data_IF_518110976108
#
_entry.id   IF_518110976108
#
_cell.length_a   1.000
_cell.length_b   1.000
_cell.length_c   1.000
_cell.angle_alpha   90.00
_cell.angle_beta   90.00
_cell.angle_gamma   90.00
#
_symmetry.space_group_name_H-M   'P 1'
#
loop_
_entity.id
_entity.type
_entity.pdbx_description
1 polymer ?
#
# COMPACT_ATOMS: atom_id res chain seq x y z
N UNK A 1 -0.39 -0.92 -13.08
CA UNK A 1 0.35 -0.44 -12.68
C UNK A 1 1.45 -2.39 -12.33
N UNK A 2 2.31 -2.49 -12.49
CA UNK A 2 3.10 -3.79 -12.60
C UNK A 2 3.20 -3.59 -10.82
N UNK A 3 2.78 -4.29 -9.70
CA UNK A 3 3.38 -4.63 -8.68
C UNK A 3 4.42 -5.20 -8.54
N UNK A 4 5.05 -6.11 -9.38
CA UNK A 4 6.38 -7.09 -8.60
C UNK A 4 7.14 -6.53 -10.42
N UNK A 5 8.04 -5.12 -10.53
CA UNK A 5 8.62 -4.60 -11.15
C UNK A 5 9.88 -5.47 -11.75
N UNK A 6 10.12 -6.39 -10.55
CA UNK A 6 11.28 -7.20 -10.84
C UNK A 6 11.05 -8.61 -11.78
N UNK A 7 9.43 -8.68 -12.13
CA UNK A 7 9.19 -10.25 -12.63
C UNK A 7 10.36 -10.05 -14.05
N UNK A 8 10.58 -9.65 -14.42
CA UNK A 8 11.41 -10.00 -15.82
C UNK A 8 12.41 -10.26 -15.54
N UNK A 9 13.50 -10.23 -14.51
CA UNK A 9 14.23 -10.34 -13.70
C UNK A 9 14.78 -11.71 -13.12
N UNK A 10 13.32 -12.33 -12.22
CA UNK A 10 13.50 -13.45 -11.91
C UNK A 10 14.73 -14.48 -12.47
N UNK A 11 14.81 -15.06 -13.34
CA UNK A 11 15.78 -15.86 -13.79
C UNK A 11 16.89 -15.60 -14.12
N UNK A 12 17.07 -14.33 -13.77
CA UNK A 12 18.91 -13.76 -13.70
C UNK A 12 19.44 -13.52 -12.34
N UNK A 13 18.09 -13.50 -11.16
CA UNK A 13 18.29 -13.40 -9.64
C UNK A 13 18.73 -14.58 -9.45
N UNK A 14 17.51 -15.23 -9.91
CA UNK A 14 17.45 -17.02 -9.02
C UNK A 14 19.07 -18.13 -9.33
N UNK A 15 19.45 -17.47 -10.58
CA UNK A 15 20.87 -17.62 -11.19
C UNK A 15 21.64 -17.24 -10.60
N UNK A 16 21.77 -15.94 -10.39
CA UNK A 16 23.07 -15.39 -9.45
C UNK A 16 22.90 -15.77 -8.12
N UNK A 17 22.05 -16.13 -7.38
CA UNK A 17 21.80 -16.86 -5.89
C UNK A 17 22.37 -18.18 -6.17
N UNK A 18 22.08 -19.15 -7.25
CA UNK A 18 22.27 -20.39 -7.49
C UNK A 18 21.20 -21.26 -6.88
N UNK A 19 19.91 -20.72 -7.14
CA UNK A 19 19.20 -21.27 -6.57
C UNK A 19 17.85 -21.89 -8.29
N UNK A 20 17.70 -23.13 -8.19
CA UNK A 20 16.96 -23.90 -9.55
C UNK A 20 15.49 -22.72 -9.63
N UNK A 21 14.89 -22.65 -8.84
CA UNK A 21 13.36 -22.32 -8.48
C UNK A 21 13.05 -21.31 -7.42
N UNK A 22 11.83 -21.11 -7.29
CA UNK A 22 11.28 -19.86 -6.64
C UNK A 22 11.28 -20.90 -4.89
N UNK A 23 10.90 -22.01 -4.93
CA UNK A 23 10.30 -23.16 -3.88
C UNK A 23 11.71 -23.24 -3.08
N UNK A 24 13.07 -23.47 -4.25
CA UNK A 24 14.25 -23.56 -3.21
C UNK A 24 14.59 -22.85 -2.42
N UNK A 25 14.21 -21.25 -2.78
CA UNK A 25 14.51 -19.86 -2.07
C UNK A 25 14.04 -19.91 -0.75
N UNK A 26 12.72 -20.81 -0.42
CA UNK A 26 12.22 -20.74 0.83
C UNK A 26 12.29 -22.11 1.80
N UNK A 27 13.16 -22.78 1.04
CA UNK A 27 13.15 -24.21 1.84
C UNK A 27 14.28 -24.16 3.28
N UNK A 28 14.23 -22.95 4.05
CA UNK A 28 14.28 -22.56 5.35
C UNK A 28 13.58 -22.39 6.39
N UNK A 29 11.80 -22.18 5.70
CA UNK A 29 10.69 -22.55 6.18
C UNK A 29 10.21 -23.94 6.68
N UNK A 30 9.60 -24.57 7.89
CA UNK A 30 9.57 -25.59 7.49
C UNK A 30 7.97 -25.47 7.29
N UNK A 31 8.23 -27.30 6.65
CA UNK A 31 7.26 -27.97 5.99
C UNK A 31 5.93 -27.39 6.58
N UNK A 32 5.80 -27.74 7.93
CA UNK A 32 4.78 -28.07 8.88
C UNK A 32 4.04 -26.40 8.91
N UNK A 33 4.62 -25.57 8.95
CA UNK A 33 3.99 -24.07 8.72
C UNK A 33 3.86 -23.52 7.17
N UNK A 34 4.10 -24.41 6.72
CA UNK A 34 4.09 -23.62 5.06
C UNK A 34 2.69 -23.56 4.67
N UNK A 35 1.73 -22.41 4.30
CA UNK A 35 0.69 -22.71 3.81
C UNK A 35 0.41 -23.09 2.15
N UNK A 36 -0.16 -24.09 2.20
CA UNK A 36 -0.25 -24.38 0.76
C UNK A 36 -1.19 -23.75 -0.54
N UNK A 37 -2.66 -22.76 0.28
CA UNK A 37 -3.36 -22.01 -0.65
C UNK A 37 -3.74 -20.94 0.43
N UNK A 38 -4.05 -19.56 0.30
CA UNK A 38 -4.90 -18.71 0.76
C UNK A 38 -6.30 -18.89 0.70
N UNK A 39 -7.31 -19.00 1.31
CA UNK A 39 -8.89 -18.98 0.76
C UNK A 39 -9.14 -17.27 0.69
N UNK A 40 -8.67 -17.05 -0.65
CA UNK A 40 -8.95 -15.77 -0.88
C UNK A 40 -10.08 -15.94 -2.31
N UNK A 41 -10.96 -14.79 -2.32
CA UNK A 41 -11.28 -14.51 -3.74
C UNK A 41 -10.27 -14.42 -5.26
N UNK A 42 -10.87 -14.49 -6.53
CA UNK A 42 -9.60 -14.49 -7.29
C UNK A 42 -9.38 -13.10 -7.59
N UNK A 43 -8.52 -12.85 -8.03
CA UNK A 43 -7.43 -11.06 -8.31
C UNK A 43 -8.78 -10.41 -8.83
N UNK A 44 -9.43 -9.25 -8.84
CA UNK A 44 -9.39 -8.46 -9.40
C UNK A 44 -8.92 -7.47 -10.04
N UNK A 45 -9.23 -6.84 -11.38
CA UNK A 45 -8.47 -5.65 -11.99
C UNK A 45 -8.25 -4.47 -10.87
N UNK A 46 -7.43 -3.67 -11.62
CA UNK A 46 -7.86 -2.28 -11.08
C UNK A 46 -9.39 -1.86 -11.42
N UNK A 47 -9.74 -1.61 -11.86
CA UNK A 47 -10.54 -0.93 -12.60
C UNK A 47 -12.08 -1.65 -12.04
N UNK A 48 -11.82 -2.85 -11.73
CA UNK A 48 -13.04 -4.01 -11.11
C UNK A 48 -13.31 -3.64 -9.06
N UNK A 49 -11.96 -3.63 -9.16
CA UNK A 49 -11.25 -3.09 -7.50
C UNK A 49 -12.29 -1.61 -7.52
N UNK A 50 -12.00 -0.38 -8.39
CA UNK A 50 -12.10 0.82 -8.04
C UNK A 50 -13.96 0.93 -7.84
N UNK A 51 -14.62 0.05 -8.58
CA UNK A 51 -15.97 -0.54 -9.25
C UNK A 51 -16.71 -0.40 -7.99
N UNK A 52 -16.36 -1.45 -7.20
CA UNK A 52 -16.92 -2.28 -6.06
C UNK A 52 -16.70 -1.62 -5.07
N UNK A 53 -15.41 -1.07 -4.68
CA UNK A 53 -15.17 -0.02 -3.44
C UNK A 53 -16.11 1.29 -3.68
N UNK A 54 -16.34 1.62 -4.74
CA UNK A 54 -17.38 2.53 -4.94
C UNK A 54 -18.80 2.29 -4.83
N UNK A 55 -19.13 1.10 -4.84
CA UNK A 55 -20.32 0.82 -5.05
C UNK A 55 -20.29 0.46 -3.15
N UNK A 56 -19.35 -0.03 -2.75
CA UNK A 56 -19.77 -0.12 -1.08
C UNK A 56 -20.04 1.16 -0.56
N UNK A 57 -19.41 2.37 -0.65
CA UNK A 57 -19.16 3.62 -0.37
C UNK A 57 -20.59 4.17 -0.65
N UNK A 58 -20.90 4.28 -1.82
CA UNK A 58 -22.26 4.24 -1.92
C UNK A 58 -23.50 4.33 -1.18
N UNK A 59 -23.24 3.33 -0.13
CA UNK A 59 -23.98 3.02 0.63
C UNK A 59 -24.18 3.42 1.64
N UNK A 60 -23.02 4.33 2.40
CA UNK A 60 -23.29 5.47 3.11
C UNK A 60 -24.00 6.65 3.05
N UNK A 61 -24.55 7.16 3.91
CA UNK A 61 -24.90 8.40 4.48
C UNK A 61 -24.14 9.62 4.58
N UNK A 62 -24.37 10.61 4.00
CA UNK A 62 -23.84 12.04 4.12
C UNK A 62 -24.85 12.98 5.08
N UNK A 63 -24.52 12.78 6.22
CA UNK A 63 -25.38 13.15 7.33
C UNK A 63 -24.45 14.78 7.25
N UNK A 64 -25.05 15.66 8.58
CA UNK A 64 -24.21 16.70 8.96
C UNK A 64 -24.35 16.15 10.46
N UNK A 65 -23.18 15.81 11.23
CA UNK A 65 -23.46 15.19 12.43
C UNK A 65 -22.29 16.23 13.59
N UNK A 66 -23.62 16.71 14.30
CA UNK A 66 -23.32 17.61 15.49
C UNK A 66 -23.08 16.76 16.92
N UNK A 67 -22.98 15.66 16.83
CA UNK A 67 -22.42 14.50 17.64
C UNK A 67 -21.24 14.73 18.34
N UNK A 68 -20.46 15.66 17.92
CA UNK A 68 -19.29 15.80 19.09
C UNK A 68 -18.20 14.90 19.32
N UNK A 69 -17.93 14.87 20.64
CA UNK A 69 -17.08 13.95 21.22
C UNK A 69 -15.51 13.88 20.76
N UNK A 70 -15.03 15.35 20.12
CA UNK A 70 -13.71 14.75 19.75
C UNK A 70 -13.60 14.89 18.47
N UNK A 71 -14.80 14.32 17.42
CA UNK A 71 -14.49 14.63 15.92
C UNK A 71 -15.70 15.78 15.70
N UNK A 72 -15.24 16.67 14.79
CA UNK A 72 -16.45 17.82 14.33
C UNK A 72 -15.97 18.07 13.08
N UNK A 73 -17.29 18.09 12.01
CA UNK A 73 -16.83 18.89 10.94
C UNK A 73 -16.14 19.96 10.50
N UNK A 74 -15.04 20.03 9.79
CA UNK A 74 -14.58 20.50 9.37
C UNK A 74 -14.23 21.30 8.10
N UNK A 75 -14.42 21.96 7.42
CA UNK A 75 -13.55 22.81 6.37
C UNK A 75 -12.23 22.29 6.04
N UNK A 76 -11.91 21.39 4.87
CA UNK A 76 -10.31 21.25 4.15
C UNK A 76 -10.14 22.23 3.09
N UNK A 77 -9.43 22.81 3.45
CA UNK A 77 -9.19 23.92 2.11
C UNK A 77 -8.50 23.09 1.06
N UNK A 78 -8.61 23.37 -0.08
CA UNK A 78 -8.88 22.29 -1.39
C UNK A 78 -7.21 22.61 -1.62
N UNK A 79 -6.21 23.28 -0.80
CA UNK A 79 -4.45 22.96 -0.96
C UNK A 79 -4.19 22.06 -0.41
N UNK A 80 -5.08 21.41 0.60
CA UNK A 80 -4.72 20.09 1.31
C UNK A 80 -4.16 18.75 0.49
N UNK A 81 -5.68 18.88 -0.32
CA UNK A 81 -5.20 17.32 -1.37
C UNK A 81 -4.37 17.49 -2.30
N UNK A 82 -4.31 18.55 -2.71
CA UNK A 82 -2.88 19.05 -3.35
C UNK A 82 -1.46 18.48 -2.92
N UNK A 83 -1.16 19.00 -1.56
CA UNK A 83 -0.20 18.62 -0.43
C UNK A 83 -0.07 17.11 0.08
N UNK A 84 -0.98 16.39 0.31
CA UNK A 84 -1.06 15.05 0.83
C UNK A 84 -1.28 14.30 -0.75
N UNK A 85 -1.39 14.45 -1.72
CA UNK A 85 -1.18 14.43 -3.11
C UNK A 85 -0.23 13.93 -3.63
N UNK A 86 0.98 14.58 -2.85
CA UNK A 86 2.39 14.25 -3.16
C UNK A 86 3.54 13.07 -2.83
N UNK A 87 3.62 12.22 -3.43
CA UNK A 87 4.19 11.15 -2.74
C UNK A 87 5.43 11.51 -1.44
N UNK A 88 6.21 12.56 -1.52
CA UNK A 88 6.86 12.92 -0.73
C UNK A 88 6.69 12.73 0.53
N UNK A 89 5.20 12.77 0.86
CA UNK A 89 4.69 13.16 2.15
C UNK A 89 3.99 11.62 2.47
N UNK A 90 3.82 10.83 1.83
CA UNK A 90 2.85 9.62 1.89
C UNK A 90 4.05 8.08 1.68
N UNK A 91 4.75 8.71 1.20
CA UNK A 91 5.89 7.23 0.03
C UNK A 91 7.04 7.27 1.38
N UNK A 92 7.48 8.93 1.99
CA UNK A 92 8.53 8.36 2.92
C UNK A 92 8.25 8.15 4.52
N UNK A 93 9.49 7.48 4.63
CA UNK A 93 8.93 6.90 6.44
C UNK A 93 9.71 7.82 7.79
N UNK A 94 9.84 6.92 8.73
CA UNK A 94 10.58 7.99 9.77
C UNK A 94 11.72 8.85 9.16
N UNK A 95 12.23 10.10 9.72
CA UNK A 95 13.07 11.03 8.61
C UNK A 95 14.50 10.48 8.77
N UNK A 96 15.26 9.19 9.45
CA UNK A 96 16.96 8.80 10.17
C UNK A 96 17.63 9.88 8.97
N UNK A 97 17.50 9.83 7.88
CA UNK A 97 18.30 10.45 6.85
C UNK A 97 18.20 12.01 7.10
N UNK A 98 18.30 12.84 7.82
CA UNK A 98 18.18 14.18 8.17
C UNK A 98 18.37 15.51 6.88
N UNK A 99 19.80 15.02 6.04
CA UNK A 99 19.98 15.64 5.10
C UNK A 99 19.05 15.80 3.74
N UNK A 100 18.28 14.55 3.64
CA UNK A 100 17.90 14.16 2.75
C UNK A 100 16.34 14.49 2.64
N UNK A 101 15.61 14.93 4.17
CA UNK A 101 14.61 15.08 4.50
C UNK A 101 14.00 16.21 5.34
N UNK A 102 14.57 17.18 4.76
CA UNK A 102 14.30 18.59 5.67
C UNK A 102 13.08 19.21 5.67
N UNK A 103 12.15 18.24 4.41
CA UNK A 103 11.05 19.38 4.31
C UNK A 103 9.70 18.56 5.23
N UNK A 104 10.44 16.96 5.43
CA UNK A 104 9.40 16.30 6.21
C UNK A 104 9.42 16.68 7.87
N UNK A 105 10.80 17.18 8.23
CA UNK A 105 11.53 17.55 9.34
C UNK A 105 10.82 19.18 10.04
N UNK A 106 10.77 19.99 8.73
CA UNK A 106 10.46 21.23 9.14
C UNK A 106 8.83 21.01 9.27
N UNK A 107 8.10 20.76 8.58
CA UNK A 107 6.75 20.28 8.42
C UNK A 107 5.80 19.59 10.01
N UNK A 108 6.83 18.73 10.53
CA UNK A 108 6.54 18.27 11.72
C UNK A 108 6.57 19.40 13.38
#
# INVERSE_FOLDING_TARGET
>A
MNYIPNIILKEQMLKEIGVKNIDELFSDIPEKIRIKKLNLPDGKTEMQVRKEVTDILRKNKKILSFLGCGVYSQYVPSAVKAVTGRSEFYTSYTPYQPEVSQGMLQAL
#
